data_IF_659762274293
#
_entry.id   IF_659762274293
#
_cell.length_a   1.000
_cell.length_b   1.000
_cell.length_c   1.000
_cell.angle_alpha   90.00
_cell.angle_beta   90.00
_cell.angle_gamma   90.00
#
_symmetry.space_group_name_H-M   'P 1'
#
loop_
_entity.id
_entity.type
_entity.pdbx_description
1 polymer ?
#
# COMPACT_ATOMS: atom_id res chain seq x y z
N UNK A 1 0.09 7.34 82.56
CA UNK A 1 1.47 7.21 82.92
C UNK A 1 1.42 5.71 81.70
N UNK A 2 2.62 5.94 80.98
CA UNK A 2 3.71 5.55 80.39
C UNK A 2 3.80 3.98 79.86
N UNK A 3 3.49 3.84 78.66
CA UNK A 3 4.94 4.11 77.71
C UNK A 3 6.17 3.50 78.40
N UNK A 4 6.49 2.13 77.79
CA UNK A 4 8.13 2.10 77.19
C UNK A 4 7.87 1.02 76.64
N UNK A 5 8.28 0.93 75.10
CA UNK A 5 9.33 -0.19 74.26
C UNK A 5 10.26 -1.20 75.09
N UNK A 6 10.50 -1.86 74.20
CA UNK A 6 11.19 -2.61 73.31
C UNK A 6 11.68 -3.57 73.46
N UNK A 7 12.08 -4.37 71.83
CA UNK A 7 13.56 -5.34 71.93
C UNK A 7 12.97 -5.83 70.19
N UNK A 8 14.03 -5.21 69.46
CA UNK A 8 14.40 -6.18 68.39
C UNK A 8 15.95 -6.39 68.53
N UNK A 9 16.27 -7.55 68.01
CA UNK A 9 17.39 -7.55 66.79
C UNK A 9 16.48 -8.16 65.21
N UNK A 10 16.94 -7.81 64.09
CA UNK A 10 18.43 -8.02 63.38
C UNK A 10 18.48 -9.61 63.00
N UNK A 11 18.84 -10.18 61.77
CA UNK A 11 18.85 -9.66 61.13
C UNK A 11 18.86 -11.03 59.84
N UNK A 12 18.37 -11.04 58.93
CA UNK A 12 19.05 -11.98 57.44
C UNK A 12 18.32 -11.58 56.46
N UNK A 13 18.09 -10.65 55.37
CA UNK A 13 18.25 -10.48 54.33
C UNK A 13 19.56 -11.23 53.66
N UNK A 14 19.26 -11.33 52.10
CA UNK A 14 18.35 -11.61 50.78
C UNK A 14 18.19 -12.61 50.18
N UNK A 15 17.15 -13.07 49.46
CA UNK A 15 17.82 -14.00 47.67
C UNK A 15 16.31 -13.02 47.25
N UNK A 16 16.89 -12.54 46.11
CA UNK A 16 16.49 -11.72 44.91
C UNK A 16 15.89 -12.61 44.51
N UNK A 17 14.30 -13.04 44.69
CA UNK A 17 13.75 -13.24 42.98
C UNK A 17 13.60 -12.16 41.97
N UNK A 18 14.16 -12.51 41.08
CA UNK A 18 14.51 -12.06 39.50
C UNK A 18 13.49 -11.75 39.34
N UNK A 19 12.58 -10.74 38.68
CA UNK A 19 11.64 -10.78 37.47
C UNK A 19 10.63 -11.46 37.61
N UNK A 20 9.34 -11.27 36.74
CA UNK A 20 8.82 -11.32 35.90
C UNK A 20 7.96 -10.08 35.14
N UNK A 21 8.04 -8.82 35.55
CA UNK A 21 7.96 -7.62 35.35
C UNK A 21 7.28 -7.94 33.58
N UNK A 22 6.74 -7.58 33.00
CA UNK A 22 6.34 -7.44 31.77
C UNK A 22 6.34 -8.67 30.85
N UNK A 23 5.22 -9.22 30.80
CA UNK A 23 4.59 -9.57 29.40
C UNK A 23 2.86 -10.12 29.33
N UNK A 24 2.48 -8.56 29.19
CA UNK A 24 0.83 -8.19 28.45
C UNK A 24 0.96 -6.80 28.03
N UNK A 25 1.63 -7.00 26.75
CA UNK A 25 1.44 -6.19 26.07
C UNK A 25 1.51 -6.05 24.18
N UNK A 26 1.00 -7.17 23.50
CA UNK A 26 1.85 -7.05 22.41
C UNK A 26 0.90 -7.91 21.58
N UNK A 27 -1.10 -7.70 22.14
CA UNK A 27 -2.34 -7.96 20.98
C UNK A 27 -3.06 -6.64 20.89
N UNK A 28 -2.72 -6.01 19.94
CA UNK A 28 -3.67 -5.92 18.57
C UNK A 28 -3.18 -5.30 17.94
N UNK A 29 -2.16 -6.29 16.70
CA UNK A 29 -1.85 -5.86 15.29
C UNK A 29 -1.94 -6.66 14.90
N UNK A 30 -2.94 -7.71 15.01
CA UNK A 30 -3.05 -8.94 13.43
C UNK A 30 -4.28 -8.71 13.15
N UNK A 31 -5.30 -8.15 14.20
CA UNK A 31 -6.55 -7.52 13.03
C UNK A 31 -6.95 -6.28 11.85
N UNK A 32 -5.72 -6.14 11.63
CA UNK A 32 -5.66 -5.10 10.14
C UNK A 32 -5.42 -5.91 9.14
N UNK A 33 -4.59 -7.16 8.94
CA UNK A 33 -4.05 -7.84 8.25
C UNK A 33 -5.10 -8.48 7.13
N UNK A 34 -6.60 -8.67 7.80
CA UNK A 34 -7.33 -8.99 6.84
C UNK A 34 -8.18 -8.83 5.71
N UNK A 35 -8.04 -7.23 5.86
CA UNK A 35 -9.26 -6.78 5.06
C UNK A 35 -8.31 -6.81 3.66
N UNK A 36 -7.73 -7.82 2.93
CA UNK A 36 -8.24 -8.05 1.27
C UNK A 36 -9.53 -7.62 0.92
N UNK A 37 -9.62 -6.53 0.23
CA UNK A 37 -10.63 -6.12 0.11
C UNK A 37 -10.30 -6.88 -1.66
N UNK A 38 -11.82 -7.22 -1.80
CA UNK A 38 -11.71 -7.84 -3.04
C UNK A 38 -12.45 -6.78 -3.98
N UNK A 39 -11.94 -5.98 -4.39
CA UNK A 39 -12.34 -4.92 -4.96
C UNK A 39 -12.82 -5.51 -6.33
N UNK A 40 -14.09 -5.03 -6.83
CA UNK A 40 -14.62 -5.68 -8.18
C UNK A 40 -13.83 -4.31 -9.05
N UNK A 41 -13.11 -4.63 -10.38
CA UNK A 41 -12.12 -3.74 -10.87
C UNK A 41 -13.36 -2.54 -11.56
N UNK A 42 -13.15 -1.32 -10.89
CA UNK A 42 -13.91 -0.35 -11.75
C UNK A 42 -12.90 0.20 -13.21
N UNK A 43 -14.23 0.94 -14.33
CA UNK A 43 -13.73 1.27 -15.58
C UNK A 43 -13.43 2.84 -15.16
N UNK A 44 -12.22 2.75 -15.26
CA UNK A 44 -11.46 3.94 -15.27
C UNK A 44 -12.33 5.46 -16.38
N UNK A 45 -12.46 6.42 -15.56
CA UNK A 45 -13.09 7.35 -17.06
C UNK A 45 -12.07 7.80 -17.70
N UNK A 46 -12.71 8.24 -19.33
CA UNK A 46 -11.34 8.35 -20.31
C UNK A 46 -11.38 9.70 -19.95
N UNK A 47 -10.12 9.81 -19.84
CA UNK A 47 -9.02 11.65 -20.21
C UNK A 47 -8.95 11.82 -18.73
N UNK A 48 -9.50 11.10 -17.67
CA UNK A 48 -9.21 11.38 -16.07
C UNK A 48 -7.74 10.78 -15.70
N UNK A 49 -7.37 11.61 -15.07
CA UNK A 49 -5.76 11.28 -14.41
C UNK A 49 -6.25 10.51 -13.10
N UNK A 50 -5.00 9.58 -13.06
CA UNK A 50 -5.46 8.80 -11.41
C UNK A 50 -4.04 8.70 -11.24
N UNK A 51 -4.02 8.94 -9.95
CA UNK A 51 -2.33 8.75 -8.81
C UNK A 51 -2.65 8.00 -8.00
N UNK A 52 -1.62 7.24 -8.33
CA UNK A 52 -1.58 6.39 -6.81
C UNK A 52 -0.72 6.63 -6.58
N UNK A 53 -0.62 6.56 -4.98
CA UNK A 53 0.19 6.59 -3.64
C UNK A 53 1.03 5.20 -3.59
N UNK A 54 0.24 4.09 -3.76
CA UNK A 54 0.87 3.05 -3.54
C UNK A 54 0.54 2.00 -4.96
N UNK A 55 1.14 1.01 -5.49
CA UNK A 55 0.81 0.09 -6.28
C UNK A 55 1.10 -1.38 -6.03
N UNK A 56 0.14 -2.06 -5.91
CA UNK A 56 -0.52 -3.33 -5.48
C UNK A 56 -0.18 -3.93 -6.74
N UNK A 57 -1.04 -3.89 -7.32
CA UNK A 57 -0.56 -5.02 -8.83
C UNK A 57 -0.93 -3.63 -9.77
N UNK A 58 -0.54 -4.65 -11.34
CA UNK A 58 -0.36 -4.07 -11.84
C UNK A 58 -0.37 -5.65 -13.32
N UNK A 59 -1.30 -5.55 -14.17
CA UNK A 59 -1.99 -6.55 -14.89
C UNK A 59 -2.03 -6.03 -16.17
N UNK A 60 -1.59 -6.27 -17.72
CA UNK A 60 -1.62 -6.15 -19.28
C UNK A 60 -2.55 -7.14 -19.43
N UNK A 61 -3.89 -7.08 -19.64
CA UNK A 61 -4.81 -8.11 -20.59
C UNK A 61 -4.66 -8.13 -21.78
N UNK A 62 -4.69 -9.50 -22.53
CA UNK A 62 -4.56 -10.15 -23.61
C UNK A 62 -5.84 -9.12 -25.01
N UNK A 63 -7.05 -8.44 -24.45
CA UNK A 63 -7.47 -7.38 -25.18
C UNK A 63 -7.21 -5.99 -24.85
N UNK A 64 -6.19 -5.63 -24.83
CA UNK A 64 -5.43 -4.52 -23.98
C UNK A 64 -6.35 -3.61 -23.42
N UNK A 65 -6.53 -4.12 -22.67
CA UNK A 65 -7.09 -3.65 -21.28
C UNK A 65 -5.87 -3.74 -20.12
N UNK A 66 -5.81 -2.41 -19.27
CA UNK A 66 -4.44 -2.91 -18.06
C UNK A 66 -5.26 -2.70 -16.99
N UNK A 67 -5.33 -3.20 -15.79
CA UNK A 67 -5.96 -3.13 -14.15
C UNK A 67 -4.86 -3.26 -13.81
N UNK A 68 -5.14 -1.78 -12.95
CA UNK A 68 -3.59 -1.62 -11.82
C UNK A 68 -4.76 -1.43 -10.38
N UNK A 69 -4.46 -2.30 -9.18
CA UNK A 69 -4.53 -2.13 -8.24
C UNK A 69 -3.66 -1.42 -7.40
N UNK A 70 -4.37 -0.80 -6.44
CA UNK A 70 -3.64 0.39 -5.56
C UNK A 70 -4.36 2.07 -4.66
N UNK A 71 -4.17 2.31 -4.04
CA UNK A 71 -4.30 3.50 -2.80
C UNK A 71 -3.94 4.65 -3.95
N UNK A 72 -5.53 5.12 -4.36
CA UNK A 72 -5.69 6.56 -4.54
C UNK A 72 -4.73 7.45 -3.97
N UNK A 73 -4.28 8.71 -4.12
CA UNK A 73 -4.14 9.58 -3.62
C UNK A 73 -5.48 10.45 -2.68
N UNK A 74 -5.53 10.67 -1.88
CA UNK A 74 -7.01 11.35 -1.01
C UNK A 74 -7.82 10.14 -0.55
N UNK A 75 -7.60 8.66 -0.55
CA UNK A 75 -7.93 7.34 -0.67
C UNK A 75 -7.55 7.01 0.77
N UNK A 76 -8.23 6.15 1.71
CA UNK A 76 -7.53 5.34 2.67
C UNK A 76 -7.62 3.92 2.18
N UNK A 77 -8.46 3.36 1.41
CA UNK A 77 -8.53 1.68 1.23
C UNK A 77 -8.13 1.85 -0.87
N UNK A 78 -7.03 0.74 -0.94
CA UNK A 78 -6.79 0.31 -2.44
C UNK A 78 -8.27 0.21 -2.97
N UNK A 79 -8.20 0.35 -4.51
CA UNK A 79 -8.86 0.21 -5.61
C UNK A 79 -8.44 -0.46 -6.79
N UNK A 80 -9.27 -0.71 -7.78
CA UNK A 80 -8.92 -1.78 -8.81
C UNK A 80 -9.16 -1.14 -9.98
N UNK A 81 -8.40 -0.63 -10.69
CA UNK A 81 -9.17 0.42 -12.14
C UNK A 81 -8.55 -0.41 -13.14
N UNK A 82 -9.75 -0.30 -14.14
CA UNK A 82 -9.45 -0.90 -15.49
C UNK A 82 -9.53 0.31 -16.67
N UNK A 83 -8.43 0.52 -17.28
CA UNK A 83 -7.78 1.47 -18.49
C UNK A 83 -8.12 0.39 -19.97
N UNK A 84 -8.61 1.10 -20.71
CA UNK A 84 -8.87 1.28 -22.11
C UNK A 84 -7.45 1.18 -22.82
N UNK A 85 -6.75 0.38 -22.91
CA UNK A 85 -5.46 0.66 -24.05
C UNK A 85 -5.13 -0.53 -25.00
N UNK A 86 -6.14 -0.40 -26.04
CA UNK A 86 -6.58 -0.89 -26.67
C UNK A 86 -5.29 -1.84 -28.15
N UNK A 87 -5.33 -2.75 -28.41
CA UNK A 87 -4.18 -3.00 -29.15
C UNK A 87 -3.91 -2.79 -30.91
N UNK A 88 -4.23 -1.17 -30.71
CA UNK A 88 -3.69 -0.93 -32.15
C UNK A 88 -2.44 -1.26 -32.72
N UNK A 89 -2.09 -1.85 -34.16
CA UNK A 89 -1.10 -2.35 -34.40
C UNK A 89 -0.21 -1.55 -34.55
N UNK A 90 0.31 0.03 -33.99
CA UNK A 90 0.69 1.08 -34.12
C UNK A 90 2.06 0.27 -33.00
N UNK A 91 3.41 -0.01 -33.27
CA UNK A 91 4.43 -0.18 -32.59
C UNK A 91 4.96 0.69 -31.67
N UNK A 92 4.14 2.09 -31.54
CA UNK A 92 4.04 3.10 -30.54
C UNK A 92 3.15 2.65 -29.00
N UNK A 93 2.30 2.44 -29.67
CA UNK A 93 1.20 1.81 -28.48
C UNK A 93 1.58 0.82 -27.85
N UNK A 94 2.01 -0.27 -27.68
CA UNK A 94 2.86 -1.43 -27.97
C UNK A 94 3.95 -0.75 -26.69
N UNK A 95 5.07 -0.06 -27.35
CA UNK A 95 6.26 0.55 -26.61
C UNK A 95 6.10 1.28 -25.42
N UNK A 96 4.74 1.97 -25.11
CA UNK A 96 3.86 2.81 -24.39
C UNK A 96 3.67 2.14 -23.12
N UNK A 97 2.93 0.81 -23.40
CA UNK A 97 2.47 0.04 -22.40
C UNK A 97 3.96 -0.64 -21.71
N UNK A 98 4.67 -1.09 -22.81
CA UNK A 98 6.09 -1.60 -21.86
C UNK A 98 6.61 -0.38 -20.80
N UNK A 99 6.60 0.70 -21.23
CA UNK A 99 7.14 1.73 -20.31
C UNK A 99 6.44 1.59 -19.07
N UNK A 100 5.09 1.83 -19.57
CA UNK A 100 4.17 1.56 -18.19
C UNK A 100 4.51 0.60 -17.08
N UNK A 101 4.44 -0.84 -17.99
CA UNK A 101 4.76 -1.89 -17.10
C UNK A 101 6.10 -1.83 -16.01
N UNK A 102 6.88 -1.28 -16.67
CA UNK A 102 8.21 -0.74 -15.78
C UNK A 102 8.19 0.23 -14.84
N UNK A 103 7.41 0.89 -15.06
CA UNK A 103 7.17 2.25 -13.95
C UNK A 103 6.35 1.62 -13.11
N UNK A 104 5.29 0.69 -13.17
CA UNK A 104 4.29 0.17 -12.74
C UNK A 104 5.27 -0.73 -11.42
N UNK A 105 5.92 -1.61 -11.52
CA UNK A 105 7.06 -2.20 -11.30
C UNK A 105 7.77 -1.67 -9.77
N UNK A 106 8.16 -0.66 -10.64
CA UNK A 106 9.09 0.46 -9.75
C UNK A 106 8.27 0.78 -8.73
N UNK A 107 7.19 1.31 -9.19
CA UNK A 107 6.37 2.18 -7.66
C UNK A 107 5.89 0.31 -6.75
N UNK A 108 6.12 -0.18 -7.02
CA UNK A 108 5.30 -1.72 -6.59
C UNK A 108 6.43 -2.13 -5.64
N UNK A 109 7.46 -1.99 -6.13
CA UNK A 109 9.08 -2.56 -5.77
C UNK A 109 9.39 -1.27 -4.10
N UNK A 110 8.65 -0.62 -4.24
CA UNK A 110 9.15 0.45 -3.40
C UNK A 110 7.89 1.44 -3.10
N UNK A 111 6.86 0.75 -2.47
CA UNK A 111 5.42 1.54 -1.90
C UNK A 111 5.52 2.74 -1.15
N UNK A 112 4.97 3.81 -1.38
CA UNK A 112 5.15 5.17 -0.99
C UNK A 112 6.10 6.31 -1.15
N UNK A 113 7.11 5.56 -1.91
CA UNK A 113 8.24 5.98 -2.75
C UNK A 113 8.26 6.88 -3.65
N UNK A 114 7.36 6.57 -4.79
CA UNK A 114 6.61 7.02 -5.93
C UNK A 114 5.30 7.62 -5.64
N UNK A 115 4.72 8.27 -6.65
CA UNK A 115 3.40 8.52 -7.23
C UNK A 115 3.43 7.83 -8.73
N UNK A 116 2.89 7.24 -8.99
CA UNK A 116 2.36 6.16 -9.86
C UNK A 116 0.95 7.13 -10.72
N UNK A 117 1.35 7.88 -11.54
CA UNK A 117 -0.20 8.71 -12.08
C UNK A 117 0.00 8.03 -13.68
N UNK A 118 -1.53 7.56 -14.13
CA UNK A 118 -1.98 7.30 -15.04
C UNK A 118 -3.40 7.71 -15.63
N UNK A 119 -3.48 7.51 -17.00
CA UNK A 119 -4.36 8.32 -17.42
C UNK A 119 -4.74 7.33 -18.68
N UNK A 120 -5.85 7.21 -19.40
CA UNK A 120 -6.08 6.71 -20.86
C UNK A 120 -7.40 7.94 -21.30
N UNK A 121 -7.04 8.21 -22.49
CA UNK A 121 -7.74 9.41 -23.56
C UNK A 121 -7.57 9.06 -24.89
N UNK A 122 -8.03 10.21 -25.83
CA UNK A 122 -7.91 10.20 -26.82
C UNK A 122 -9.16 10.15 -27.92
N UNK A 123 -8.92 10.03 -29.39
CA UNK A 123 -10.24 10.10 -30.12
C UNK A 123 -10.37 9.07 -30.37
N UNK A 124 -11.70 8.49 -30.47
CA UNK A 124 -12.24 6.82 -31.26
C UNK A 124 -11.54 6.29 -32.14
N UNK A 125 -10.95 6.58 -32.78
CA UNK A 125 -9.76 6.36 -33.74
C UNK A 125 -8.36 6.04 -32.95
N UNK A 126 -7.90 6.94 -32.20
CA UNK A 126 -6.52 7.02 -30.85
C UNK A 126 -7.00 6.81 -29.88
N UNK A 127 -7.18 5.49 -29.08
CA UNK A 127 -6.81 5.63 -27.21
C UNK A 127 -5.03 5.23 -27.07
N UNK A 128 -5.07 6.24 -26.29
CA UNK A 128 -3.64 6.44 -25.64
C UNK A 128 -3.92 5.78 -24.19
N UNK A 129 -2.84 5.81 -23.83
CA UNK A 129 -2.51 4.98 -22.35
C UNK A 129 -0.83 5.87 -22.09
N UNK A 130 -1.11 6.29 -21.09
CA UNK A 130 -0.29 7.44 -20.54
C UNK A 130 0.05 7.25 -18.92
N UNK A 131 1.43 6.85 -18.74
CA UNK A 131 1.80 6.77 -17.14
C UNK A 131 2.98 7.85 -17.32
N UNK A 132 3.35 7.88 -15.36
CA UNK A 132 4.34 9.31 -14.93
C UNK A 132 4.76 8.31 -13.83
N UNK A 133 5.66 8.44 -13.56
CA UNK A 133 6.64 7.94 -11.84
C UNK A 133 6.86 9.35 -11.26
N UNK A 134 6.57 10.05 -10.50
CA UNK A 134 7.24 10.99 -9.75
C UNK A 134 7.96 10.19 -8.39
N UNK A 135 9.02 10.41 -8.22
CA UNK A 135 9.37 10.73 -6.25
C UNK A 135 8.48 11.27 -5.36
N UNK A 136 8.42 10.85 -4.43
CA UNK A 136 7.68 11.69 -3.15
C UNK A 136 8.97 11.77 -2.36
N UNK A 137 8.67 13.54 -1.65
CA UNK A 137 10.14 14.21 -1.55
C UNK A 137 10.13 13.60 0.14
#
# INVERSE_FOLDING_TARGET
MAESARFQPLREEPLMSKSLSRRIQALPLLAAMFAASTAMAERAETGREYVFTTVDSYTVQLEGTIEITGVLQGEASPRTLTFSAPNNTQNSAVAYRDRCDRLALLAMTKPGAYLFTTSSGGSISYHQFACNLTRVP
#
